data_IF_567099823214
#
_entry.id   IF_567099823214
#
_cell.length_a   1.000
_cell.length_b   1.000
_cell.length_c   1.000
_cell.angle_alpha   90.00
_cell.angle_beta   90.00
_cell.angle_gamma   90.00
#
_symmetry.space_group_name_H-M   'P 1'
#
loop_
_entity.id
_entity.type
_entity.pdbx_description
1 polymer ?
#
# COMPACT_ATOMS: atom_id res chain seq x y z
N UNK A 1 -15.20 41.38 4.09
CA UNK A 1 -15.83 40.87 3.18
C UNK A 1 -15.98 39.67 2.95
N UNK A 2 -17.65 39.24 3.00
CA UNK A 2 -17.99 37.87 3.48
C UNK A 2 -17.86 37.38 1.31
N UNK A 3 -16.80 36.18 1.39
CA UNK A 3 -17.20 35.70 -0.06
C UNK A 3 -18.51 35.13 0.07
N UNK A 4 -19.40 34.67 -0.99
CA UNK A 4 -20.68 34.53 -0.67
C UNK A 4 -20.38 33.11 -1.46
N UNK A 5 -20.67 32.30 -0.37
CA UNK A 5 -20.64 30.63 -0.51
C UNK A 5 -21.61 30.05 -1.69
N UNK A 6 -21.06 29.55 -3.18
CA UNK A 6 -21.77 29.56 -3.85
C UNK A 6 -22.46 27.78 -3.37
N UNK A 7 -23.50 27.88 -4.21
CA UNK A 7 -24.05 26.70 -3.78
C UNK A 7 -23.58 25.26 -3.61
N UNK A 8 -23.84 24.72 -2.32
CA UNK A 8 -23.20 23.60 -1.99
C UNK A 8 -23.86 22.39 -3.24
N UNK A 9 -23.06 21.42 -4.39
CA UNK A 9 -23.63 20.58 -5.43
C UNK A 9 -24.23 19.60 -3.79
N UNK A 10 -24.76 18.44 -3.77
CA UNK A 10 -25.19 17.42 -2.82
C UNK A 10 -23.99 16.70 -2.88
N UNK A 11 -24.36 16.07 -2.02
CA UNK A 11 -23.27 14.87 -1.66
C UNK A 11 -23.11 13.70 -2.58
N UNK A 12 -21.97 13.55 -3.35
CA UNK A 12 -21.79 12.15 -4.43
C UNK A 12 -22.14 10.91 -3.28
N UNK A 13 -22.06 10.70 -2.00
CA UNK A 13 -22.47 9.51 -1.50
C UNK A 13 -22.57 10.20 0.15
N UNK A 14 -23.49 9.74 1.14
CA UNK A 14 -23.82 9.64 2.14
C UNK A 14 -24.55 8.64 2.94
N UNK A 15 -23.45 8.28 4.55
CA UNK A 15 -24.11 6.82 5.28
C UNK A 15 -23.83 7.74 6.41
N UNK A 16 -25.03 6.94 6.89
CA UNK A 16 -25.05 7.34 8.70
C UNK A 16 -23.82 6.49 9.03
N UNK A 17 -23.27 7.07 9.91
CA UNK A 17 -22.02 6.79 10.71
C UNK A 17 -22.31 7.09 11.97
N UNK A 18 -23.35 6.36 13.62
CA UNK A 18 -22.94 7.12 14.65
C UNK A 18 -21.72 7.00 14.73
N UNK A 19 -21.72 7.46 15.72
CA UNK A 19 -19.89 7.24 17.24
C UNK A 19 -19.26 6.56 16.58
N UNK A 20 -18.94 6.95 15.03
CA UNK A 20 -17.49 6.47 14.33
C UNK A 20 -16.58 6.65 15.10
N UNK A 21 -16.47 7.86 15.42
CA UNK A 21 -15.33 9.23 16.30
C UNK A 21 -15.79 9.05 17.59
N UNK A 22 -14.66 9.49 18.36
CA UNK A 22 -14.63 9.67 20.01
C UNK A 22 -13.42 10.89 20.23
N UNK A 23 -13.46 10.89 21.26
CA UNK A 23 -12.12 11.99 21.69
C UNK A 23 -11.79 11.15 22.28
N UNK A 24 -11.58 10.20 23.01
CA UNK A 24 -11.03 9.66 24.15
C UNK A 24 -9.45 8.64 23.19
N UNK A 25 -9.64 7.93 22.17
CA UNK A 25 -8.84 7.37 21.53
C UNK A 25 -8.71 7.50 19.69
N UNK A 26 -7.29 7.00 19.33
CA UNK A 26 -7.15 7.46 17.49
C UNK A 26 -8.16 6.16 17.58
N UNK A 27 -9.01 6.18 15.95
CA UNK A 27 -9.76 5.28 15.47
C UNK A 27 -9.02 4.90 13.56
N UNK A 28 -8.68 4.18 13.52
CA UNK A 28 -8.17 3.78 12.41
C UNK A 28 -9.42 3.49 11.11
N UNK A 29 -8.82 4.04 10.04
CA UNK A 29 -9.65 4.36 9.30
C UNK A 29 -8.97 4.13 7.84
N UNK A 30 -8.85 3.74 6.89
CA UNK A 30 -8.75 3.68 4.79
C UNK A 30 -9.05 4.63 4.28
N UNK A 31 -8.73 5.17 3.59
CA UNK A 31 -9.32 5.90 2.21
C UNK A 31 -8.81 4.90 0.82
N UNK A 32 -9.96 3.98 -0.07
CA UNK A 32 -9.02 3.54 -1.15
C UNK A 32 -9.28 4.22 -2.50
N UNK A 33 -8.68 4.35 -3.31
CA UNK A 33 -8.75 4.92 -4.79
C UNK A 33 -8.15 3.96 -5.73
N UNK A 34 -9.50 2.88 -5.99
CA UNK A 34 -9.54 1.71 -6.87
C UNK A 34 -10.30 1.88 -7.79
N UNK A 35 -10.02 1.00 -9.04
CA UNK A 35 -11.40 0.85 -10.04
C UNK A 35 -12.89 2.06 -10.54
N UNK A 36 -11.66 3.30 -10.38
CA UNK A 36 -12.68 4.77 -10.98
C UNK A 36 -13.60 5.38 -9.22
N UNK A 37 -13.26 4.53 -8.28
CA UNK A 37 -14.06 4.67 -7.18
C UNK A 37 -13.39 4.87 -5.83
N UNK A 38 -14.11 5.74 -5.31
CA UNK A 38 -13.42 6.06 -3.74
C UNK A 38 -14.26 5.31 -2.91
N UNK A 39 -13.49 4.55 -1.88
CA UNK A 39 -14.10 3.86 -0.86
C UNK A 39 -13.16 4.45 0.17
N UNK A 40 -14.01 4.04 1.88
CA UNK A 40 -13.58 4.37 2.98
C UNK A 40 -14.14 3.13 3.91
N UNK A 41 -13.08 2.94 4.25
CA UNK A 41 -13.28 1.88 5.87
C UNK A 41 -12.80 1.76 7.03
N UNK A 42 -12.90 1.17 7.98
CA UNK A 42 -12.87 0.87 9.34
C UNK A 42 -11.39 0.03 9.35
N UNK A 43 -10.15 0.61 9.84
CA UNK A 43 -9.18 -0.14 10.20
C UNK A 43 -9.41 -1.87 10.66
N UNK A 44 -8.87 -2.80 9.62
CA UNK A 44 -9.09 -4.07 9.46
C UNK A 44 -10.09 -4.92 9.05
N UNK A 45 -11.12 -3.64 8.91
CA UNK A 45 -12.08 -4.20 8.29
C UNK A 45 -11.49 -4.07 5.88
N UNK A 46 -12.18 -5.19 5.41
CA UNK A 46 -11.58 -5.25 4.14
C UNK A 46 -12.56 -4.36 3.12
N UNK A 47 -14.23 -4.00 4.04
CA UNK A 47 -14.83 -3.96 3.13
C UNK A 47 -15.06 -2.36 3.88
N UNK A 48 -15.74 -1.68 3.14
CA UNK A 48 -15.79 -0.21 2.78
C UNK A 48 -17.26 -0.12 3.39
N UNK A 49 -17.40 0.88 4.47
CA UNK A 49 -18.84 1.65 4.71
C UNK A 49 -19.03 2.45 3.90
N UNK A 50 -18.56 3.16 3.08
CA UNK A 50 -18.78 4.32 2.09
C UNK A 50 -17.82 4.19 1.39
N UNK A 51 -18.53 4.43 -0.18
CA UNK A 51 -17.90 4.12 -1.66
C UNK A 51 -19.17 4.52 -2.67
N UNK A 52 -18.44 5.64 -3.15
CA UNK A 52 -18.83 5.99 -4.50
C UNK A 52 -17.81 5.89 -5.92
N UNK A 53 -18.46 5.77 -6.96
CA UNK A 53 -18.04 6.26 -8.62
C UNK A 53 -17.76 7.43 -8.27
N UNK A 54 -16.17 7.91 -9.42
CA UNK A 54 -15.69 9.49 -9.63
C UNK A 54 -16.45 9.72 -10.70
N UNK A 55 -17.52 10.36 -11.12
CA UNK A 55 -18.07 10.81 -11.90
C UNK A 55 -17.23 11.56 -13.48
N UNK A 56 -16.22 11.85 -13.27
CA UNK A 56 -15.25 12.31 -14.01
C UNK A 56 -14.02 11.79 -13.67
N UNK A 57 -13.24 10.78 -13.78
CA UNK A 57 -12.03 10.32 -13.01
C UNK A 57 -11.17 11.32 -13.84
N UNK A 58 -9.70 11.88 -12.72
CA UNK A 58 -8.64 12.62 -12.78
C UNK A 58 -7.50 11.99 -11.44
N UNK A 59 -6.63 12.20 -12.00
CA UNK A 59 -5.25 11.97 -11.33
C UNK A 59 -5.38 12.51 -9.72
N UNK A 60 -5.90 11.88 -8.80
CA UNK A 60 -5.40 12.28 -7.50
C UNK A 60 -4.12 12.01 -7.20
N UNK A 61 -3.45 13.22 -6.66
CA UNK A 61 -1.91 13.05 -6.22
C UNK A 61 -1.56 13.54 -4.87
N UNK A 62 -3.16 14.31 -4.32
CA UNK A 62 -3.08 14.41 -2.84
C UNK A 62 -4.04 14.05 -2.22
N UNK A 63 -3.37 14.29 -0.76
CA UNK A 63 -5.17 14.54 0.22
C UNK A 63 -4.69 15.61 1.16
N UNK A 64 -6.03 16.31 1.50
CA UNK A 64 -5.67 16.81 2.62
C UNK A 64 -6.90 16.71 3.89
N UNK A 65 -6.46 17.17 4.98
CA UNK A 65 -7.69 16.48 6.31
C UNK A 65 -7.74 17.73 7.00
N UNK A 66 -8.93 17.85 7.60
CA UNK A 66 -9.42 18.85 8.56
C UNK A 66 -10.26 18.38 9.63
N UNK A 67 -10.51 19.11 10.44
CA UNK A 67 -11.87 18.85 11.62
C UNK A 67 -12.96 19.66 11.31
N UNK A 68 -14.04 18.92 11.31
CA UNK A 68 -15.16 19.89 10.95
C UNK A 68 -15.86 21.02 11.80
N UNK A 69 -16.57 22.07 11.90
CA UNK A 69 -17.65 23.19 12.18
C UNK A 69 -16.95 22.55 13.73
N UNK A 70 -16.84 23.53 14.82
CA UNK A 70 -16.79 23.28 16.29
C UNK A 70 -15.87 22.04 16.94
N UNK A 71 -15.15 21.68 15.87
CA UNK A 71 -14.44 20.34 16.22
C UNK A 71 -13.05 20.55 16.21
N UNK A 72 -12.06 19.92 17.48
CA UNK A 72 -10.76 19.55 17.49
C UNK A 72 -10.31 18.30 17.42
N UNK A 73 -8.91 17.53 16.97
CA UNK A 73 -8.81 16.02 16.60
C UNK A 73 -7.55 16.07 16.88
N UNK A 74 -6.74 15.23 16.98
CA UNK A 74 -5.82 14.42 16.68
C UNK A 74 -5.87 14.04 15.36
N UNK A 75 -4.78 13.77 14.77
CA UNK A 75 -4.83 12.88 13.77
C UNK A 75 -3.22 12.16 13.33
N UNK A 76 -3.60 10.93 12.59
CA UNK A 76 -2.27 10.25 12.48
C UNK A 76 -2.24 9.37 11.40
N UNK A 77 -0.94 9.24 10.72
CA UNK A 77 -0.87 8.32 9.14
C UNK A 77 -0.01 7.48 9.36
N UNK A 78 -0.45 6.43 8.66
CA UNK A 78 0.29 5.46 9.18
C UNK A 78 1.47 5.46 8.37
N UNK A 79 1.92 6.18 7.20
CA UNK A 79 3.45 6.35 6.62
C UNK A 79 3.69 6.94 7.33
N UNK A 80 4.07 7.56 9.04
CA UNK A 80 4.36 8.11 9.77
C UNK A 80 5.48 6.97 10.61
N UNK A 81 4.57 5.55 10.61
CA UNK A 81 5.02 4.52 11.17
C UNK A 81 6.31 4.24 10.38
N UNK A 82 7.35 3.90 11.63
CA UNK A 82 8.67 3.39 11.18
C UNK A 82 8.94 1.38 11.47
N UNK A 83 9.18 1.28 10.73
CA UNK A 83 9.31 -0.65 10.75
C UNK A 83 10.06 -1.05 10.90
N UNK A 84 10.67 -1.95 11.06
CA UNK A 84 11.44 -2.96 10.94
C UNK A 84 11.69 -4.47 10.92
N UNK A 85 13.18 -4.92 9.77
CA UNK A 85 12.71 -6.48 9.59
C UNK A 85 14.49 -6.60 10.26
N UNK A 86 13.97 -7.49 10.85
CA UNK A 86 15.70 -8.59 11.36
C UNK A 86 16.03 -9.14 9.91
N UNK A 87 17.45 -9.80 10.18
CA UNK A 87 17.90 -10.99 9.43
C UNK A 87 17.30 -12.36 9.47
N UNK A 88 16.18 -12.05 8.78
CA UNK A 88 15.44 -13.16 8.54
C UNK A 88 13.81 -13.37 7.58
N UNK A 89 14.10 -14.04 6.99
CA UNK A 89 12.49 -14.51 5.93
C UNK A 89 11.11 -14.56 6.71
N UNK A 90 10.98 -13.59 7.89
CA UNK A 90 9.82 -13.94 8.43
C UNK A 90 9.32 -12.57 8.11
N UNK A 91 8.01 -12.90 7.23
CA UNK A 91 7.15 -11.64 6.82
C UNK A 91 6.25 -11.19 7.97
N UNK A 92 6.47 -9.55 8.29
CA UNK A 92 5.17 -8.97 8.63
C UNK A 92 4.28 -8.35 7.69
N UNK A 93 2.83 -8.91 8.24
CA UNK A 93 1.50 -8.50 7.35
C UNK A 93 1.16 -7.14 7.66
N UNK A 94 0.11 -6.65 6.61
CA UNK A 94 -0.68 -5.34 6.83
C UNK A 94 -1.75 -5.51 5.97
N UNK A 95 -2.73 -5.33 6.04
CA UNK A 95 -4.05 -5.27 5.27
C UNK A 95 -3.66 -4.12 4.19
N UNK A 96 -4.21 -4.09 2.94
CA UNK A 96 -3.85 -3.62 1.62
C UNK A 96 -5.41 -3.09 1.36
N UNK A 97 -5.71 -2.35 1.48
CA UNK A 97 -7.00 -1.23 1.16
C UNK A 97 -6.96 -0.72 -0.49
N UNK A 98 -7.02 -1.65 -1.63
CA UNK A 98 -7.07 -0.96 -2.46
C UNK A 98 -6.13 -2.23 -3.22
N UNK A 99 -5.75 -1.24 -4.66
CA UNK A 99 -5.02 -2.03 -5.85
C UNK A 99 -3.52 -2.38 -6.28
N UNK A 100 -3.01 -1.03 -4.88
CA UNK A 100 -1.50 -0.62 -4.94
C UNK A 100 -1.32 -0.41 -3.75
N UNK A 101 0.20 -0.62 -3.45
CA UNK A 101 0.63 -0.07 -2.15
C UNK A 101 2.38 0.76 -2.50
N UNK A 102 2.68 1.82 -2.14
CA UNK A 102 4.22 2.03 -2.18
C UNK A 102 4.65 2.22 -0.37
N UNK A 103 5.77 2.40 -0.77
CA UNK A 103 6.90 2.25 0.95
C UNK A 103 8.31 2.82 0.40
N UNK A 104 8.68 2.78 1.34
CA UNK A 104 10.25 2.95 1.30
C UNK A 104 10.97 2.46 2.24
N UNK A 105 12.13 1.67 1.73
CA UNK A 105 12.94 0.35 2.38
C UNK A 105 14.56 1.37 2.38
N UNK A 106 15.21 1.24 3.73
CA UNK A 106 16.72 1.19 3.29
C UNK A 106 17.17 -0.34 4.25
N UNK A 107 18.06 -0.87 3.30
CA UNK A 107 18.89 -2.07 3.36
C UNK A 107 19.36 -2.22 2.31
N UNK A 108 20.27 -3.07 2.51
CA UNK A 108 21.57 -3.42 2.08
C UNK A 108 21.42 -4.48 0.33
N UNK A 109 20.26 -5.32 0.82
CA UNK A 109 19.60 -6.10 -0.02
C UNK A 109 18.12 -6.81 0.23
N UNK A 110 18.36 -7.87 -0.66
CA UNK A 110 16.64 -8.33 -0.24
C UNK A 110 15.74 -8.23 0.40
N UNK A 111 15.18 -6.90 0.34
CA UNK A 111 13.68 -6.44 0.31
C UNK A 111 13.01 -7.07 -0.50
N UNK A 112 11.56 -7.89 0.35
CA UNK A 112 10.89 -8.64 0.01
C UNK A 112 9.83 -8.21 0.44
N UNK A 113 9.05 -8.54 -0.87
CA UNK A 113 7.17 -7.93 -0.58
C UNK A 113 6.56 -9.40 -0.92
N UNK A 114 5.56 -9.60 0.16
CA UNK A 114 4.79 -10.53 -0.14
C UNK A 114 3.63 -10.19 -0.52
N UNK A 115 2.61 -10.41 -1.55
CA UNK A 115 0.71 -10.58 -1.82
C UNK A 115 0.16 -11.37 -1.70
N UNK A 116 -0.98 -11.22 -0.37
CA UNK A 116 -1.31 -12.32 -0.02
C UNK A 116 -2.87 -12.51 0.19
N UNK A 117 -3.76 -13.49 0.81
CA UNK A 117 -4.92 -13.62 0.86
C UNK A 117 -5.13 -13.16 2.66
N UNK A 118 -4.72 -12.85 3.39
CA UNK A 118 -4.87 -13.16 5.03
C UNK A 118 -3.56 -12.41 5.57
N UNK A 119 -3.71 -12.06 7.09
CA UNK A 119 -2.44 -11.47 7.80
C UNK A 119 -1.04 -12.75 8.20
N UNK A 120 -1.28 -13.97 7.29
CA UNK A 120 -0.48 -14.70 6.99
C UNK A 120 0.05 -14.97 5.98
N UNK A 121 1.67 -15.71 5.30
CA UNK A 121 1.73 -16.76 4.74
C UNK A 121 0.59 -17.52 3.81
N UNK A 122 0.10 -17.07 2.76
CA UNK A 122 -1.03 -17.84 1.92
C UNK A 122 -0.63 -18.70 1.04
N UNK A 123 -2.08 -19.64 0.42
CA UNK A 123 -1.62 -20.09 -0.85
C UNK A 123 -3.22 -19.89 -1.80
N UNK A 124 -2.73 -19.12 -2.32
CA UNK A 124 -1.56 -18.77 -3.41
C UNK A 124 -1.01 -17.37 -2.98
N UNK A 125 0.16 -17.07 -2.60
CA UNK A 125 1.00 -15.70 -2.55
C UNK A 125 1.95 -15.44 -3.33
N UNK A 126 1.98 -14.15 -3.76
CA UNK A 126 2.91 -13.58 -4.71
C UNK A 126 4.26 -12.98 -3.77
N UNK A 127 5.38 -13.50 -3.97
CA UNK A 127 6.70 -12.88 -3.44
C UNK A 127 7.38 -11.91 -4.61
N UNK A 128 7.59 -11.04 -4.63
CA UNK A 128 8.36 -9.84 -4.76
C UNK A 128 9.67 -9.36 -4.25
N UNK A 129 10.49 -9.84 -4.67
CA UNK A 129 11.92 -9.46 -4.76
C UNK A 129 12.97 -8.17 -5.02
N UNK A 130 13.13 -7.20 -4.28
CA UNK A 130 13.77 -5.90 -4.78
C UNK A 130 15.22 -6.25 -4.78
N UNK A 131 16.57 -5.68 -5.32
CA UNK A 131 17.81 -6.13 -4.50
C UNK A 131 18.20 -7.66 -3.99
N UNK A 132 17.44 -8.58 -4.80
CA UNK A 132 17.90 -9.70 -4.39
C UNK A 132 18.92 -10.17 -5.29
N UNK A 133 19.93 -11.22 -4.19
CA UNK A 133 21.03 -11.53 -5.25
C UNK A 133 22.27 -10.93 -5.04
N UNK A 134 22.60 -9.89 -3.76
CA UNK A 134 23.45 -9.26 -3.84
C UNK A 134 23.39 -7.90 -4.43
N UNK A 135 21.84 -7.82 -4.17
CA UNK A 135 21.76 -6.20 -5.23
C UNK A 135 21.42 -6.38 -6.35
N UNK A 136 21.39 -7.28 -7.28
CA UNK A 136 21.84 -7.46 -8.58
C UNK A 136 20.43 -7.40 -9.14
N UNK A 137 19.35 -8.21 -8.70
CA UNK A 137 18.62 -8.71 -9.47
C UNK A 137 17.08 -8.09 -8.76
N UNK A 138 15.88 -8.34 -9.26
CA UNK A 138 14.36 -8.23 -8.84
C UNK A 138 13.69 -9.12 -9.36
N UNK A 139 12.98 -10.15 -8.93
CA UNK A 139 12.16 -10.61 -9.09
C UNK A 139 10.61 -10.77 -9.19
N UNK A 140 9.61 -11.56 -9.46
CA UNK A 140 8.33 -11.64 -9.01
C UNK A 140 8.68 -13.82 -8.98
N UNK A 141 8.13 -14.45 -8.04
CA UNK A 141 7.54 -15.58 -7.93
C UNK A 141 5.92 -15.67 -7.06
N UNK A 142 5.83 -17.14 -7.67
CA UNK A 142 4.76 -17.74 -7.03
C UNK A 142 4.79 -19.36 -6.06
N UNK A 143 4.20 -18.82 -4.84
CA UNK A 143 4.35 -19.38 -3.89
C UNK A 143 5.56 -20.59 -3.50
N UNK A 144 6.70 -19.50 -3.33
CA UNK A 144 7.90 -19.59 -3.25
C UNK A 144 8.50 -20.81 -4.27
N UNK A 145 7.81 -20.68 -5.32
CA UNK A 145 8.54 -21.61 -6.99
C UNK A 145 9.80 -20.61 -7.20
N UNK A 146 9.39 -21.29 -8.86
CA UNK A 146 10.22 -20.18 -9.72
C UNK A 146 9.87 -19.17 -10.05
N UNK A 147 10.62 -18.50 -10.47
CA UNK A 147 11.01 -17.04 -11.01
C UNK A 147 10.15 -16.94 -12.18
N UNK A 148 8.93 -15.80 -12.02
CA UNK A 148 7.96 -15.78 -13.06
C UNK A 148 8.29 -14.91 -13.69
N UNK A 149 9.05 -13.93 -12.89
CA UNK A 149 9.97 -13.23 -13.99
C UNK A 149 10.87 -12.79 -13.37
N UNK A 150 12.53 -12.30 -13.72
CA UNK A 150 13.73 -12.01 -13.00
C UNK A 150 14.16 -10.60 -13.83
N UNK A 151 14.70 -9.71 -13.50
CA UNK A 151 15.65 -8.76 -13.53
C UNK A 151 16.36 -8.03 -13.35
N UNK A 152 17.39 -7.33 -14.16
CA UNK A 152 18.92 -6.92 -13.95
C UNK A 152 18.09 -5.92 -12.66
N UNK A 153 18.53 -5.43 -12.05
CA UNK A 153 18.13 -4.23 -10.80
C UNK A 153 19.67 -3.82 -9.86
N UNK A 154 20.62 -3.64 -10.56
CA UNK A 154 22.14 -3.74 -9.67
C UNK A 154 21.42 -1.96 -9.12
N UNK A 155 22.08 -2.52 -7.43
CA UNK A 155 21.84 -1.43 -6.32
C UNK A 155 20.79 -1.06 -6.13
N UNK A 156 19.75 -2.01 -6.52
CA UNK A 156 18.50 -1.12 -6.32
C UNK A 156 17.85 -0.77 -4.78
N UNK A 157 18.59 -1.41 -4.01
CA UNK A 157 18.47 -0.98 -2.50
C UNK A 157 19.44 -0.26 -2.20
N UNK A 158 19.27 0.32 -0.85
CA UNK A 158 20.44 1.33 -0.17
C UNK A 158 20.33 1.09 1.39
N UNK A 159 21.48 0.66 1.91
CA UNK A 159 21.36 0.77 3.51
C UNK A 159 21.43 2.05 3.66
N UNK A 160 22.60 3.14 3.28
CA UNK A 160 22.36 4.53 3.65
C UNK A 160 21.26 5.59 3.44
N UNK A 161 20.45 4.78 2.37
CA UNK A 161 19.34 5.55 2.00
C UNK A 161 17.94 5.21 1.74
N UNK A 162 17.13 6.12 2.26
CA UNK A 162 15.56 4.96 1.68
C UNK A 162 15.26 5.52 0.71
N UNK A 163 15.02 4.24 -0.37
CA UNK A 163 14.31 4.44 -1.07
C UNK A 163 12.63 3.50 -1.65
N UNK A 164 12.10 4.56 -2.09
CA UNK A 164 10.77 4.57 -2.51
C UNK A 164 10.27 3.68 -3.84
N UNK A 165 9.59 2.61 -3.62
CA UNK A 165 8.83 2.26 -4.26
C UNK A 165 7.50 1.84 -4.65
N UNK A 166 6.95 1.31 -5.55
CA UNK A 166 5.53 1.09 -5.97
C UNK A 166 5.40 0.10 -6.63
N UNK A 167 3.69 -0.59 -6.06
CA UNK A 167 3.48 -1.79 -6.21
C UNK A 167 2.19 -1.95 -6.41
N UNK A 168 1.49 -2.24 -8.26
CA UNK A 168 0.35 -2.63 -7.97
C UNK A 168 0.16 -3.61 -8.74
N UNK A 169 -1.19 -4.17 -8.27
CA UNK A 169 -1.10 -5.53 -8.26
C UNK A 169 -2.99 -5.49 -8.96
N UNK A 170 -3.37 -4.62 -9.62
CA UNK A 170 -4.75 -4.32 -10.52
C UNK A 170 -4.68 -5.23 -11.76
N UNK A 171 -6.31 -5.49 -11.41
CA UNK A 171 -7.33 -6.49 -12.29
C UNK A 171 -5.63 -8.17 -12.84
N UNK A 172 -4.95 -8.38 -11.78
CA UNK A 172 -4.16 -9.37 -12.18
C UNK A 172 -2.78 -9.18 -12.17
N UNK A 173 -2.62 -7.87 -12.95
CA UNK A 173 -1.40 -7.80 -13.18
C UNK A 173 -0.64 -6.38 -11.90
N UNK A 174 0.20 -7.22 -12.11
CA UNK A 174 1.44 -6.86 -10.95
C UNK A 174 3.06 -6.15 -11.67
N UNK A 175 3.09 -5.27 -11.39
CA UNK A 175 3.74 -4.03 -11.73
C UNK A 175 5.11 -3.23 -10.54
N UNK A 176 5.98 -3.21 -10.77
CA UNK A 176 6.78 -2.85 -9.19
C UNK A 176 7.58 -2.30 -10.26
N UNK A 177 8.06 -0.98 -9.36
CA UNK A 177 8.84 -0.22 -9.94
C UNK A 177 9.10 1.32 -8.73
N UNK A 178 10.31 2.15 -9.04
CA UNK A 178 10.56 2.99 -8.13
C UNK A 178 9.28 3.65 -8.37
N UNK A 179 8.89 4.34 -7.28
CA UNK A 179 8.08 5.40 -7.14
C UNK A 179 7.75 6.47 -7.99
N UNK A 180 6.74 6.99 -8.61
CA UNK A 180 6.64 7.99 -10.00
C UNK A 180 7.67 7.89 -11.45
N UNK A 181 7.94 6.68 -11.63
CA UNK A 181 8.85 5.76 -12.55
C UNK A 181 7.95 5.21 -13.43
N UNK A 182 8.37 4.58 -14.37
CA UNK A 182 7.88 3.79 -15.13
C UNK A 182 8.12 2.48 -13.75
N UNK A 183 7.44 1.42 -14.29
CA UNK A 183 7.66 -0.35 -13.57
C UNK A 183 9.02 -1.10 -14.19
N UNK A 184 10.32 -1.29 -13.62
CA UNK A 184 10.98 -2.28 -14.12
C UNK A 184 10.76 -3.97 -13.85
N UNK A 185 9.59 -4.44 -13.37
CA UNK A 185 9.19 -5.67 -13.57
C UNK A 185 7.85 -5.40 -13.83
N UNK A 186 7.23 -6.55 -14.45
CA UNK A 186 5.57 -6.36 -14.87
C UNK A 186 5.56 -8.05 -15.12
N UNK A 187 4.47 -8.23 -14.49
CA UNK A 187 3.65 -9.87 -15.00
C UNK A 187 1.96 -9.98 -14.50
N UNK A 188 1.78 -10.30 -15.51
CA UNK A 188 0.38 -10.56 -15.37
C UNK A 188 -0.17 -12.49 -14.75
N UNK A 189 -0.66 -12.20 -14.11
CA UNK A 189 -1.53 -14.01 -13.65
C UNK A 189 -2.71 -14.00 -14.53
N UNK A 190 -2.87 -15.65 -15.12
CA UNK A 190 -3.72 -15.88 -15.80
C UNK A 190 -4.69 -16.21 -14.99
N UNK A 191 -4.70 -16.75 -13.57
CA UNK A 191 -5.53 -16.70 -12.45
C UNK A 191 -5.20 -16.13 -11.19
N UNK A 192 -5.80 -14.57 -11.32
CA UNK A 192 -5.79 -14.02 -10.35
C UNK A 192 -6.78 -14.48 -9.29
N UNK A 193 -5.95 -13.53 -8.06
CA UNK A 193 -6.90 -13.85 -6.58
C UNK A 193 -7.35 -12.73 -6.07
N UNK A 194 -7.89 -12.19 -4.84
CA UNK A 194 -8.17 -11.02 -4.34
C UNK A 194 -6.66 -10.42 -3.08
N UNK A 195 -6.29 -9.89 -3.63
CA UNK A 195 -4.90 -9.76 -2.43
C UNK A 195 -5.57 -8.59 -1.45
N UNK A 196 -5.22 -8.95 0.02
CA UNK A 196 -5.94 -7.98 0.70
C UNK A 196 -5.34 -8.37 1.90
N UNK A 197 -3.95 -8.27 1.93
CA UNK A 197 -2.69 -8.19 2.88
C UNK A 197 -0.99 -8.16 2.07
N UNK A 198 -0.53 -7.19 2.75
CA UNK A 198 1.18 -7.00 1.88
C UNK A 198 1.97 -7.67 3.07
N UNK A 199 2.77 -8.22 3.18
CA UNK A 199 3.76 -8.53 3.73
C UNK A 199 5.17 -7.87 3.17
N UNK A 200 5.95 -7.58 4.43
CA UNK A 200 7.18 -7.25 4.08
C UNK A 200 8.22 -7.91 4.93
N UNK A 201 9.33 -8.10 4.55
CA UNK A 201 10.89 -8.74 5.23
C UNK A 201 11.72 -8.06 4.17
N UNK A 202 13.24 -8.50 5.48
CA UNK A 202 14.40 -8.79 4.26
C UNK A 202 14.83 -9.96 4.63
N UNK A 203 15.78 -10.39 3.66
CA UNK A 203 16.44 -11.71 3.49
C UNK A 203 17.71 -11.87 4.38
N UNK A 204 17.86 -13.09 4.55
CA UNK A 204 19.25 -12.94 5.18
C UNK A 204 20.32 -12.17 4.79
N UNK A 205 21.01 -11.91 5.84
CA UNK A 205 22.13 -11.15 5.51
C UNK A 205 21.41 -9.49 5.18
N UNK A 206 20.40 -9.66 5.60
CA UNK A 206 19.86 -7.94 5.46
C UNK A 206 19.07 -7.51 6.74
N UNK A 207 19.56 -6.56 7.31
CA UNK A 207 18.15 -5.97 8.32
C UNK A 207 17.66 -4.76 7.33
N UNK A 208 16.22 -4.02 7.37
CA UNK A 208 15.43 -3.34 6.80
C UNK A 208 14.91 -2.14 7.86
N UNK A 209 14.90 -0.64 7.74
CA UNK A 209 13.97 0.07 7.82
C UNK A 209 13.61 0.21 6.87
N UNK A 210 11.84 0.18 6.81
CA UNK A 210 10.68 0.20 6.17
C UNK A 210 9.71 1.93 6.82
N UNK A 211 9.07 2.46 5.87
CA UNK A 211 8.10 2.80 6.19
C UNK A 211 6.77 2.29 4.58
N UNK A 212 5.66 2.17 5.37
CA UNK A 212 4.53 1.76 4.47
C UNK A 212 3.41 2.79 3.82
N UNK A 213 2.65 3.20 3.05
CA UNK A 213 1.68 3.62 2.61
C UNK A 213 0.34 2.81 2.17
N UNK A 214 -0.37 2.40 2.89
CA UNK A 214 -1.30 1.60 2.24
C UNK A 214 -2.56 2.62 2.79
#
# INVERSE_FOLDING_TARGET
MQVGREARTDDLVKVDTPDVLNEEEYREFWVALDNDEIKVGKGGDIEPFMQCPIPEPFTITHYGYSTGWGATGWWQFYGDKQLTTEDCLTYNFEPAYGDSVSFSVACNNDAHVALASGPEETTPMYELFIGGWENQHSAIRLNKGDDMIKVETPDAVCSDEERKFSVSFKDGRIKVGYMDTAPFMEWTDPEPWKITHVGYCTGWGATGKWQIHI
#
